data_IF_272720816889
#
_entry.id   IF_272720816889
#
_cell.length_a   1.000
_cell.length_b   1.000
_cell.length_c   1.000
_cell.angle_alpha   90.00
_cell.angle_beta   90.00
_cell.angle_gamma   90.00
#
_symmetry.space_group_name_H-M   'P 1'
#
loop_
_entity.id
_entity.type
_entity.pdbx_description
1 polymer ?
#
# COMPACT_ATOMS: atom_id res chain seq x y z
N UNK A 1 35.19 40.69 -70.85
CA UNK A 1 34.34 40.54 -69.88
C UNK A 1 34.18 39.33 -69.10
N UNK A 2 34.68 39.16 -67.86
CA UNK A 2 34.29 37.54 -67.41
C UNK A 2 33.13 37.91 -66.18
N UNK A 3 32.11 37.06 -66.31
CA UNK A 3 31.13 37.77 -65.28
C UNK A 3 31.35 36.60 -64.03
N UNK A 4 31.69 36.74 -62.91
CA UNK A 4 31.77 36.02 -61.85
C UNK A 4 30.26 36.36 -61.18
N UNK A 5 29.30 34.85 -61.05
CA UNK A 5 28.31 34.72 -60.59
C UNK A 5 28.60 34.42 -58.92
N UNK A 6 28.65 35.37 -58.46
CA UNK A 6 28.66 35.20 -56.87
C UNK A 6 27.04 34.10 -55.89
N UNK A 7 27.63 33.15 -55.81
CA UNK A 7 26.36 32.16 -55.14
C UNK A 7 26.62 33.01 -53.87
N UNK A 8 25.20 33.14 -53.01
CA UNK A 8 25.51 33.38 -51.70
C UNK A 8 24.25 32.02 -51.17
N UNK A 9 25.56 31.31 -50.08
CA UNK A 9 24.63 30.23 -49.67
C UNK A 9 24.07 30.47 -48.25
N UNK A 10 22.77 30.68 -48.10
CA UNK A 10 22.32 31.18 -46.81
C UNK A 10 22.10 29.65 -46.21
N UNK A 11 22.91 29.68 -45.10
CA UNK A 11 22.71 28.45 -44.28
C UNK A 11 21.51 29.15 -43.36
N UNK A 12 20.23 28.45 -43.40
CA UNK A 12 19.03 28.44 -42.01
C UNK A 12 20.75 27.63 -41.05
N UNK A 13 20.65 28.43 -40.45
CA UNK A 13 21.09 28.24 -38.50
C UNK A 13 19.77 28.25 -37.79
N UNK A 14 19.11 26.97 -37.92
CA UNK A 14 17.57 26.75 -37.10
C UNK A 14 18.19 26.46 -35.67
N UNK A 15 18.38 27.59 -34.86
CA UNK A 15 18.63 27.57 -33.30
C UNK A 15 17.38 27.02 -32.56
N UNK A 16 17.46 25.57 -32.70
CA UNK A 16 16.70 25.22 -31.53
C UNK A 16 16.82 25.79 -30.15
N UNK A 17 16.09 27.10 -29.42
CA UNK A 17 15.66 26.83 -28.33
C UNK A 17 15.16 25.96 -27.61
N UNK A 18 16.21 25.49 -26.62
CA UNK A 18 15.94 24.67 -25.95
C UNK A 18 15.58 25.22 -25.00
N UNK A 19 14.09 25.52 -24.81
CA UNK A 19 13.88 26.38 -23.41
C UNK A 19 14.50 25.28 -21.86
N UNK A 20 14.99 26.19 -20.94
CA UNK A 20 15.01 25.85 -19.73
C UNK A 20 14.99 24.27 -19.62
N UNK A 21 15.20 23.56 -18.68
CA UNK A 21 14.99 22.36 -18.69
C UNK A 21 13.94 22.35 -17.58
N UNK A 22 12.49 22.01 -17.33
CA UNK A 22 12.01 21.68 -16.29
C UNK A 22 11.76 20.78 -15.19
N UNK A 23 11.97 20.67 -14.25
CA UNK A 23 12.56 19.66 -12.92
C UNK A 23 10.73 19.41 -12.04
N UNK A 24 10.73 18.08 -12.37
CA UNK A 24 9.57 17.90 -11.34
C UNK A 24 10.51 17.38 -10.50
N UNK A 25 9.76 17.44 -8.81
CA UNK A 25 10.13 16.25 -7.60
C UNK A 25 9.39 15.26 -7.87
N UNK A 26 9.68 14.00 -8.15
CA UNK A 26 8.76 13.06 -7.67
C UNK A 26 8.99 12.18 -6.03
N UNK A 27 8.54 12.40 -5.17
CA UNK A 27 8.20 11.94 -3.82
C UNK A 27 7.23 9.51 -4.21
N UNK A 28 8.15 9.05 -3.74
CA UNK A 28 7.35 7.80 -3.57
C UNK A 28 8.27 6.67 -2.90
N UNK A 29 7.84 5.76 -1.96
CA UNK A 29 8.12 4.56 -1.03
C UNK A 29 8.51 3.39 -1.37
N UNK A 30 8.88 3.07 -3.14
CA UNK A 30 9.40 1.86 -3.33
C UNK A 30 10.30 1.53 -2.88
N UNK A 31 10.38 0.21 -2.06
CA UNK A 31 12.25 -0.05 -1.93
C UNK A 31 13.24 -0.09 -2.52
N UNK A 32 14.29 0.30 -2.21
CA UNK A 32 15.64 0.49 -2.85
C UNK A 32 15.87 -1.10 -3.38
N UNK A 33 15.41 -2.19 -2.65
CA UNK A 33 15.95 -3.52 -2.78
C UNK A 33 14.47 -4.20 -4.24
N UNK A 34 13.57 -3.55 -4.54
CA UNK A 34 12.41 -4.19 -5.18
C UNK A 34 12.74 -3.70 -6.66
N UNK A 35 11.94 -4.48 -7.28
CA UNK A 35 12.04 -4.76 -8.26
C UNK A 35 11.01 -3.49 -9.23
N UNK A 36 10.52 -3.18 -8.06
CA UNK A 36 9.48 -1.39 -8.52
C UNK A 36 10.54 -0.35 -8.40
N UNK A 37 11.46 -0.46 -7.85
CA UNK A 37 12.48 0.86 -7.83
C UNK A 37 13.34 0.97 -9.07
N UNK A 38 13.52 -0.29 -9.53
CA UNK A 38 14.64 -0.86 -10.49
C UNK A 38 13.57 -0.27 -11.62
N UNK A 39 12.66 -1.19 -11.87
CA UNK A 39 11.87 -0.46 -13.12
C UNK A 39 11.44 1.00 -13.06
N UNK A 40 11.49 1.76 -12.16
CA UNK A 40 10.99 2.96 -11.96
C UNK A 40 12.31 3.98 -12.50
N UNK A 41 13.56 3.72 -11.52
CA UNK A 41 14.61 4.46 -12.14
C UNK A 41 15.16 4.17 -13.07
N UNK A 42 14.96 3.08 -13.91
CA UNK A 42 15.72 2.20 -14.52
C UNK A 42 15.18 2.45 -15.97
N UNK A 43 13.92 2.92 -16.18
CA UNK A 43 13.00 2.15 -17.30
C UNK A 43 11.92 3.52 -17.65
N UNK A 44 11.09 3.36 -16.65
CA UNK A 44 9.93 4.00 -16.68
C UNK A 44 10.57 5.95 -17.10
N UNK A 45 11.13 6.49 -15.62
CA UNK A 45 11.70 7.70 -15.81
C UNK A 45 12.10 7.91 -16.86
N UNK A 46 13.57 7.29 -17.50
CA UNK A 46 14.39 7.31 -18.51
C UNK A 46 13.29 7.61 -19.92
N UNK A 47 12.38 6.70 -19.55
CA UNK A 47 11.50 6.70 -21.55
C UNK A 47 10.77 7.83 -21.27
N UNK A 48 9.93 8.22 -19.87
CA UNK A 48 9.33 9.38 -19.60
C UNK A 48 10.07 10.84 -20.28
N UNK A 49 11.57 10.95 -19.69
CA UNK A 49 12.07 12.05 -20.08
C UNK A 49 12.58 12.04 -21.41
N UNK A 50 12.73 10.71 -22.20
CA UNK A 50 13.39 10.71 -23.61
C UNK A 50 12.01 11.35 -24.15
N UNK A 51 10.63 10.52 -23.80
CA UNK A 51 9.77 10.97 -24.71
C UNK A 51 8.78 12.70 -24.63
N UNK A 52 9.57 13.16 -23.78
CA UNK A 52 8.66 14.73 -23.07
C UNK A 52 10.22 15.25 -22.75
N UNK A 53 11.00 15.77 -24.03
CA UNK A 53 11.86 16.25 -24.18
C UNK A 53 11.91 17.83 -23.46
N UNK A 54 12.89 18.31 -22.40
CA UNK A 54 12.49 19.81 -21.42
C UNK A 54 12.12 19.19 -20.51
N UNK A 55 11.33 18.22 -20.07
CA UNK A 55 10.90 17.90 -18.55
C UNK A 55 12.30 16.47 -17.92
N UNK A 56 12.80 17.16 -16.54
CA UNK A 56 13.17 15.97 -15.69
C UNK A 56 12.22 15.52 -14.49
N UNK A 57 12.75 14.56 -14.56
CA UNK A 57 12.44 14.04 -13.41
C UNK A 57 12.99 13.78 -11.79
N UNK A 58 13.17 14.41 -11.25
CA UNK A 58 14.03 13.93 -9.72
C UNK A 58 13.14 13.01 -9.14
N UNK A 59 13.48 11.79 -9.03
CA UNK A 59 12.89 10.54 -7.43
C UNK A 59 13.55 10.94 -6.18
N UNK A 60 12.44 11.14 -5.45
CA UNK A 60 12.77 11.02 -3.98
C UNK A 60 12.26 9.90 -3.10
N UNK A 61 12.85 8.83 -3.09
CA UNK A 61 12.56 7.44 -2.42
C UNK A 61 12.97 8.10 -0.83
N UNK A 62 11.68 7.84 -0.20
CA UNK A 62 11.34 7.94 1.22
C UNK A 62 10.54 6.51 1.79
N UNK A 63 11.65 6.13 2.69
CA UNK A 63 10.57 4.85 3.54
C UNK A 63 9.23 4.98 3.89
N UNK A 64 8.22 4.25 3.68
CA UNK A 64 7.09 3.80 3.93
C UNK A 64 6.61 4.88 5.66
N UNK A 65 7.21 4.08 6.48
CA UNK A 65 7.09 4.75 7.94
C UNK A 65 7.32 5.72 8.23
N UNK A 66 8.57 6.63 7.25
CA UNK A 66 8.72 7.65 7.30
C UNK A 66 7.83 8.78 6.32
N UNK A 67 7.63 8.52 5.58
CA UNK A 67 6.77 9.47 4.52
C UNK A 67 5.27 10.30 4.85
N UNK A 68 5.09 9.64 5.74
CA UNK A 68 3.81 10.96 6.49
C UNK A 68 4.19 11.97 7.43
N UNK A 69 4.94 11.38 8.17
CA UNK A 69 6.11 12.50 8.98
C UNK A 69 6.42 13.29 8.41
N UNK A 70 7.28 13.15 7.16
CA UNK A 70 7.78 13.67 6.31
C UNK A 70 6.84 14.90 5.68
N UNK A 71 5.90 14.31 4.81
CA UNK A 71 4.96 14.74 4.71
C UNK A 71 4.32 16.04 5.78
N UNK A 72 3.90 15.55 7.08
CA UNK A 72 3.20 16.93 7.59
C UNK A 72 4.40 17.27 8.39
N UNK A 73 5.68 16.96 7.84
CA UNK A 73 6.45 18.22 8.36
C UNK A 73 6.75 19.68 7.11
N UNK A 74 6.89 18.95 6.43
CA UNK A 74 6.48 19.53 4.75
C UNK A 74 5.63 20.49 4.85
N UNK A 75 3.89 20.49 4.99
CA UNK A 75 2.75 21.29 5.22
C UNK A 75 3.53 22.13 6.13
N UNK A 76 4.50 22.19 7.40
CA UNK A 76 4.60 23.58 8.35
C UNK A 76 5.34 24.26 7.28
N UNK A 77 6.49 24.16 6.73
CA UNK A 77 7.61 24.68 5.86
C UNK A 77 6.99 25.07 4.57
N UNK A 78 5.70 24.75 3.65
CA UNK A 78 5.02 24.89 2.65
C UNK A 78 5.96 24.03 1.77
N UNK A 79 6.88 23.12 1.80
CA UNK A 79 7.92 22.48 0.97
C UNK A 79 7.01 21.01 0.87
N UNK A 80 6.67 21.34 -0.60
CA UNK A 80 6.17 19.72 -0.90
C UNK A 80 6.88 19.28 -2.44
N UNK A 81 6.73 17.76 -2.43
CA UNK A 81 7.08 17.61 -4.31
C UNK A 81 6.02 17.94 -4.99
N UNK A 82 6.46 18.19 -6.38
CA UNK A 82 5.36 18.43 -7.50
C UNK A 82 4.34 17.37 -7.83
N UNK A 83 4.96 15.93 -7.61
CA UNK A 83 4.24 14.55 -7.48
C UNK A 83 4.40 13.86 -5.83
N UNK A 84 3.70 13.01 -6.14
CA UNK A 84 3.52 12.40 -4.97
C UNK A 84 2.95 10.87 -5.20
N UNK A 85 3.89 9.63 -4.95
CA UNK A 85 3.12 8.69 -5.19
C UNK A 85 2.48 8.36 -3.72
N UNK A 86 1.57 8.74 -3.05
CA UNK A 86 0.23 8.56 -1.77
C UNK A 86 -0.52 7.62 -1.15
N UNK A 87 -0.20 7.20 0.27
CA UNK A 87 -1.05 6.01 0.37
C UNK A 87 -2.59 6.38 0.29
N UNK A 88 -3.56 5.90 -0.33
CA UNK A 88 -4.69 6.05 -0.52
C UNK A 88 -5.49 6.53 0.92
N UNK A 89 -5.30 6.34 2.05
CA UNK A 89 -5.78 7.11 3.44
C UNK A 89 -5.48 8.40 3.41
N UNK A 90 -4.10 8.68 2.72
CA UNK A 90 -3.78 10.68 3.33
C UNK A 90 -4.33 11.39 2.48
N UNK A 91 -5.06 11.09 1.35
CA UNK A 91 -5.71 11.79 -0.04
C UNK A 91 -6.73 12.57 0.85
N UNK A 92 -7.61 11.98 1.91
CA UNK A 92 -8.72 13.12 2.34
C UNK A 92 -7.88 14.10 3.50
N UNK A 93 -7.41 13.53 4.29
CA UNK A 93 -6.15 14.54 4.70
C UNK A 93 -5.90 15.66 3.93
N UNK A 94 -5.22 15.09 3.25
CA UNK A 94 -4.24 16.18 2.41
C UNK A 94 -5.03 17.48 1.51
N UNK A 95 -6.17 17.04 0.89
CA UNK A 95 -7.09 17.66 0.24
C UNK A 95 -7.55 18.64 1.11
N UNK A 96 -8.45 18.26 2.36
CA UNK A 96 -8.96 19.03 3.59
C UNK A 96 -8.06 19.90 3.51
N UNK A 97 -7.11 19.91 4.03
CA UNK A 97 -5.98 21.25 4.21
C UNK A 97 -5.58 22.29 3.36
N UNK A 98 -5.96 21.74 1.91
CA UNK A 98 -5.90 22.25 0.83
C UNK A 98 -4.44 22.29 0.10
N UNK A 99 -3.81 21.42 0.40
CA UNK A 99 -2.34 21.14 -0.32
C UNK A 99 -1.84 20.73 -1.74
N UNK A 100 -3.47 19.89 -1.38
CA UNK A 100 -3.65 18.97 -3.18
C UNK A 100 -4.37 19.74 -4.12
N UNK A 101 -3.45 19.61 -5.19
CA UNK A 101 -4.42 19.72 -6.52
C UNK A 101 -5.57 19.54 -7.00
N UNK A 102 -6.66 20.16 -6.72
CA UNK A 102 -7.71 19.24 -7.48
C UNK A 102 -8.01 19.32 -8.57
N UNK A 103 -7.62 18.17 -9.63
CA UNK A 103 -7.08 17.50 -10.44
C UNK A 103 -7.73 17.38 -12.08
N UNK A 104 -9.38 17.43 -11.60
CA UNK A 104 -10.55 17.74 -11.90
C UNK A 104 -10.86 18.62 -12.58
N UNK A 105 -10.52 19.73 -11.82
CA UNK A 105 -11.13 20.88 -11.83
C UNK A 105 -9.58 22.03 -12.61
N UNK A 106 -8.49 21.55 -12.09
CA UNK A 106 -7.07 22.52 -12.99
C UNK A 106 -7.02 21.72 -14.45
N UNK A 107 -7.41 20.07 -14.43
CA UNK A 107 -7.09 19.92 -15.67
C UNK A 107 -8.46 18.87 -16.22
N UNK A 108 -9.97 19.45 -16.40
CA UNK A 108 -11.01 19.18 -16.61
C UNK A 108 -10.94 18.23 -17.85
N UNK A 109 -10.73 18.58 -18.89
CA UNK A 109 -10.66 18.06 -20.42
C UNK A 109 -10.16 16.67 -20.48
N UNK A 110 -8.94 16.65 -20.00
CA UNK A 110 -7.88 15.36 -20.03
C UNK A 110 -8.60 14.70 -19.20
N UNK A 111 -8.61 14.88 -17.53
CA UNK A 111 -9.46 14.26 -16.32
C UNK A 111 -10.38 13.47 -16.59
N UNK A 112 -11.56 14.42 -17.49
CA UNK A 112 -12.85 13.73 -17.86
C UNK A 112 -12.69 12.56 -19.00
N UNK A 113 -11.72 12.73 -19.83
CA UNK A 113 -11.22 11.34 -20.74
C UNK A 113 -10.99 10.07 -19.66
N UNK A 114 -10.01 10.50 -19.23
CA UNK A 114 -9.41 9.21 -18.37
C UNK A 114 -10.19 8.91 -17.08
N UNK A 115 -10.82 9.47 -16.42
CA UNK A 115 -11.93 9.23 -15.36
C UNK A 115 -12.41 7.53 -15.62
N UNK A 116 -12.93 7.60 -17.03
CA UNK A 116 -13.31 6.04 -17.23
C UNK A 116 -13.31 4.96 -17.77
N UNK A 117 -11.17 5.04 -17.79
CA UNK A 117 -10.46 4.16 -17.73
C UNK A 117 -10.24 3.43 -16.41
N UNK A 118 -10.54 3.82 -15.45
CA UNK A 118 -10.20 3.45 -13.85
C UNK A 118 -11.24 2.74 -13.48
N UNK A 119 -10.78 1.53 -12.31
CA UNK A 119 -11.84 0.83 -11.84
C UNK A 119 -12.54 2.01 -10.92
N UNK A 120 -13.26 1.66 -10.39
CA UNK A 120 -14.28 2.23 -9.85
C UNK A 120 -13.46 2.42 -8.29
N UNK A 121 -13.14 1.30 -7.74
CA UNK A 121 -12.87 1.09 -6.37
C UNK A 121 -11.41 2.05 -6.17
N UNK A 122 -10.73 1.46 -6.82
CA UNK A 122 -9.47 2.68 -6.97
C UNK A 122 -9.31 4.24 -7.60
N UNK A 123 -10.56 4.62 -8.29
CA UNK A 123 -11.08 5.88 -8.54
C UNK A 123 -11.43 6.65 -7.28
N UNK A 124 -12.14 6.06 -6.78
CA UNK A 124 -12.89 6.42 -5.56
C UNK A 124 -11.92 6.74 -4.63
N UNK A 125 -10.94 6.66 -4.33
CA UNK A 125 -9.82 6.96 -3.17
C UNK A 125 -9.20 8.50 -3.33
N UNK A 126 -9.15 8.68 -4.32
CA UNK A 126 -8.73 9.97 -5.01
C UNK A 126 -9.70 11.11 -4.80
N UNK A 127 -11.26 10.50 -4.08
CA UNK A 127 -12.07 11.48 -4.48
C UNK A 127 -12.43 12.26 -2.99
N UNK A 128 -12.46 13.45 -2.38
CA UNK A 128 -13.31 14.08 -1.57
C UNK A 128 -13.65 15.88 -1.86
N UNK A 129 -14.90 15.37 -1.11
CA UNK A 129 -15.34 16.79 -1.40
C UNK A 129 -16.08 17.23 -2.45
N UNK A 130 -16.82 16.59 -3.61
CA UNK A 130 -16.35 16.65 -4.68
C UNK A 130 -15.72 16.87 -5.75
N UNK A 131 -14.36 16.58 -5.61
CA UNK A 131 -13.23 16.76 -6.64
C UNK A 131 -12.38 15.50 -6.19
N UNK A 132 -11.85 15.06 -7.50
CA UNK A 132 -10.77 14.00 -7.29
C UNK A 132 -9.38 15.40 -7.45
N UNK A 133 -8.72 14.28 -6.05
CA UNK A 133 -6.98 15.17 -6.00
C UNK A 133 -6.02 14.30 -6.56
N UNK A 134 -5.74 13.32 -7.49
CA UNK A 134 -4.71 12.31 -8.50
C UNK A 134 -6.09 11.59 -9.25
N UNK A 135 -4.45 10.64 -9.67
CA UNK A 135 -5.19 9.52 -10.42
C UNK A 135 -4.59 7.85 -9.83
N UNK A 136 -5.47 7.07 -9.55
CA UNK A 136 -4.74 5.74 -8.96
C UNK A 136 -3.95 5.46 -9.72
N UNK A 137 -3.08 4.83 -9.07
CA UNK A 137 -1.56 4.17 -9.51
C UNK A 137 -1.41 2.81 -9.19
N UNK A 138 -1.61 2.60 -7.96
CA UNK A 138 -1.97 0.83 -8.20
C UNK A 138 -3.28 0.65 -7.11
N UNK A 139 -3.69 -1.01 -6.72
CA UNK A 139 -4.70 -1.12 -5.39
C UNK A 139 -3.77 -2.55 -4.82
N UNK A 140 -4.36 -3.16 -4.14
CA UNK A 140 -3.92 -3.83 -3.42
C UNK A 140 -4.26 -4.61 -1.86
N UNK A 141 -3.89 -5.51 -1.74
CA UNK A 141 -4.79 -6.05 -0.53
C UNK A 141 -3.25 -7.11 0.55
N UNK A 142 -3.54 -7.56 1.60
CA UNK A 142 -3.07 -8.73 2.00
C UNK A 142 -3.39 -10.27 2.00
N UNK A 143 -2.78 -11.09 1.69
CA UNK A 143 -3.22 -12.40 1.71
C UNK A 143 -2.31 -13.57 2.54
N UNK A 144 -2.96 -14.44 2.65
CA UNK A 144 -2.02 -15.43 3.49
C UNK A 144 -0.31 -16.14 2.25
N UNK A 145 0.33 -15.72 2.98
CA UNK A 145 1.62 -16.32 2.39
C UNK A 145 1.79 -17.16 3.54
N UNK A 146 2.25 -18.33 2.79
CA UNK A 146 2.59 -20.14 3.90
C UNK A 146 3.51 -20.90 2.84
N UNK A 147 4.29 -21.22 3.97
CA UNK A 147 5.71 -21.91 3.36
C UNK A 147 5.61 -23.66 3.52
N UNK A 148 5.04 -24.09 2.42
CA UNK A 148 4.56 -25.44 2.28
C UNK A 148 5.67 -26.26 2.57
N UNK A 149 7.13 -26.01 2.30
CA UNK A 149 7.84 -27.05 3.38
C UNK A 149 7.70 -27.36 4.89
N UNK A 150 7.13 -26.40 5.46
CA UNK A 150 7.56 -26.46 6.89
C UNK A 150 5.73 -27.07 7.19
N UNK A 151 4.46 -26.60 6.53
CA UNK A 151 3.77 -27.49 6.60
C UNK A 151 4.09 -28.86 6.50
N UNK A 152 4.21 -29.07 5.28
CA UNK A 152 4.69 -30.72 5.46
C UNK A 152 5.21 -31.19 5.97
N UNK A 153 6.61 -30.73 6.78
CA UNK A 153 7.26 -31.34 7.56
C UNK A 153 6.49 -31.40 9.10
N UNK A 154 5.37 -30.27 9.35
CA UNK A 154 4.14 -30.57 10.16
C UNK A 154 3.55 -31.68 10.28
N UNK A 155 2.89 -31.95 8.64
CA UNK A 155 1.71 -33.35 8.45
C UNK A 155 0.88 -32.42 8.03
N UNK A 156 1.02 -31.30 8.20
CA UNK A 156 -0.27 -30.15 7.13
C UNK A 156 0.17 -30.49 5.29
N UNK A 157 -1.30 -30.46 4.90
CA UNK A 157 -1.53 -30.82 3.33
C UNK A 157 -1.72 -29.48 2.70
N UNK A 158 -2.14 -28.58 3.06
CA UNK A 158 -2.88 -27.26 2.57
C UNK A 158 -2.80 -26.44 4.02
N UNK A 159 -2.71 -24.70 3.42
CA UNK A 159 -2.99 -24.12 4.08
C UNK A 159 -4.35 -24.24 5.07
N UNK A 160 -4.88 -22.87 5.85
CA UNK A 160 -5.74 -22.75 6.72
C UNK A 160 -6.84 -22.27 5.49
N UNK A 161 -7.76 -22.78 5.85
CA UNK A 161 -9.17 -21.56 5.19
C UNK A 161 -9.90 -21.34 6.48
N UNK A 162 -10.28 -21.65 7.56
CA UNK A 162 -10.64 -20.98 8.60
C UNK A 162 -9.72 -20.40 9.95
N UNK A 163 -10.17 -19.62 10.54
CA UNK A 163 -9.81 -19.22 11.68
C UNK A 163 -9.38 -20.17 12.85
N UNK A 164 -9.56 -21.07 12.97
CA UNK A 164 -9.71 -22.09 14.10
C UNK A 164 -8.63 -22.99 13.32
N UNK A 165 -8.75 -23.04 12.16
CA UNK A 165 -7.49 -23.97 11.47
C UNK A 165 -5.80 -23.08 11.93
N UNK A 166 -6.49 -21.78 11.47
CA UNK A 166 -5.27 -20.85 11.26
C UNK A 166 -4.43 -20.67 12.99
N UNK A 167 -5.54 -20.48 13.63
CA UNK A 167 -4.78 -20.67 15.49
C UNK A 167 -4.17 -21.89 15.53
N UNK A 168 -4.34 -23.59 15.28
CA UNK A 168 -4.51 -24.21 15.44
C UNK A 168 -2.80 -24.70 14.66
N UNK A 169 -2.63 -24.26 13.62
CA UNK A 169 -1.74 -24.10 12.33
C UNK A 169 -0.65 -23.86 13.12
N UNK A 170 -0.66 -22.33 13.57
CA UNK A 170 0.27 -21.29 14.29
C UNK A 170 0.87 -21.88 15.77
N UNK A 171 0.03 -22.66 16.45
CA UNK A 171 0.64 -23.14 17.39
C UNK A 171 1.46 -24.94 17.07
N UNK A 172 0.80 -25.52 16.16
CA UNK A 172 1.45 -26.95 15.62
C UNK A 172 3.10 -26.09 14.94
N UNK A 173 3.16 -24.97 14.13
CA UNK A 173 4.13 -24.62 13.38
C UNK A 173 5.11 -24.09 14.05
N UNK A 174 4.91 -23.54 15.39
CA UNK A 174 5.81 -22.66 16.32
C UNK A 174 6.69 -23.61 17.00
N UNK A 175 8.26 -23.65 17.04
CA UNK A 175 8.82 -24.91 17.52
C UNK A 175 10.36 -24.42 17.87
N UNK A 176 10.63 -24.79 18.84
CA UNK A 176 12.18 -24.96 19.04
C UNK A 176 12.87 -26.13 18.22
N UNK A 177 13.37 -25.85 17.06
CA UNK A 177 14.10 -27.00 16.11
C UNK A 177 15.03 -27.47 16.35
N UNK A 178 16.53 -26.76 17.15
CA UNK A 178 17.44 -26.91 17.37
C UNK A 178 17.45 -27.54 18.80
N UNK A 179 16.55 -27.42 19.91
CA UNK A 179 16.05 -28.28 21.12
C UNK A 179 16.94 -27.60 22.20
N UNK A 180 17.51 -25.86 22.38
CA UNK A 180 17.85 -25.22 23.42
C UNK A 180 17.00 -24.54 23.91
N UNK A 181 15.68 -24.73 24.02
CA UNK A 181 14.75 -23.99 24.50
C UNK A 181 14.32 -23.25 24.81
N UNK A 182 14.58 -22.41 23.46
CA UNK A 182 14.02 -21.28 22.89
C UNK A 182 13.76 -21.53 21.74
N UNK A 183 11.90 -20.83 21.34
CA UNK A 183 11.39 -20.37 19.82
C UNK A 183 12.61 -19.94 18.84
N UNK A 184 12.84 -21.07 17.69
CA UNK A 184 13.55 -20.40 16.39
C UNK A 184 12.71 -20.72 14.91
N UNK A 185 11.32 -21.30 15.41
CA UNK A 185 10.39 -21.31 14.62
C UNK A 185 9.25 -20.80 15.05
N UNK A 186 8.42 -19.66 14.05
CA UNK A 186 7.43 -19.01 14.74
C UNK A 186 5.92 -19.98 13.36
N UNK A 187 5.22 -19.93 14.23
CA UNK A 187 3.76 -20.38 13.17
C UNK A 187 3.30 -19.39 12.65
N UNK A 188 3.18 -17.69 13.06
CA UNK A 188 2.61 -16.92 12.28
C UNK A 188 4.14 -15.05 12.72
N UNK A 189 3.93 -14.38 12.05
CA UNK A 189 4.90 -13.24 11.94
C UNK A 189 3.74 -12.05 11.54
N UNK A 190 3.53 -10.92 12.15
CA UNK A 190 2.93 -9.51 11.27
C UNK A 190 4.08 -8.67 12.08
N UNK A 191 3.67 -7.24 11.27
CA UNK A 191 4.73 -6.27 10.88
C UNK A 191 4.17 -5.07 11.84
N UNK A 192 2.85 -5.31 12.36
CA UNK A 192 2.43 -4.32 13.32
C UNK A 192 1.43 -4.22 13.82
N UNK A 193 0.78 -3.26 14.91
CA UNK A 193 -0.83 -3.03 15.76
C UNK A 193 -1.56 -2.39 14.97
N UNK A 194 -1.42 -1.60 13.66
CA UNK A 194 -2.27 -0.58 13.31
C UNK A 194 -3.06 -1.31 12.28
N UNK A 195 -4.29 -0.21 11.99
CA UNK A 195 -5.54 -0.56 10.90
C UNK A 195 -5.32 -2.00 10.02
N UNK A 196 -3.94 -1.58 9.37
CA UNK A 196 -3.07 -2.33 8.05
C UNK A 196 -3.36 -3.81 8.47
N UNK A 197 -2.41 -4.08 9.31
CA UNK A 197 -2.25 -5.43 10.31
C UNK A 197 -3.49 -6.07 10.84
N UNK A 198 -4.12 -4.96 11.36
CA UNK A 198 -5.47 -5.85 12.81
C UNK A 198 -6.66 -5.87 11.89
N UNK A 199 -7.19 -4.93 10.47
CA UNK A 199 -8.29 -5.62 10.01
C UNK A 199 -8.85 -6.74 9.96
N UNK A 200 -7.73 -7.63 8.92
CA UNK A 200 -8.13 -8.98 8.50
C UNK A 200 -8.71 -9.87 9.54
N UNK A 201 -7.90 -9.52 10.89
CA UNK A 201 -8.54 -9.89 11.94
C UNK A 201 -10.07 -9.50 12.73
N UNK A 202 -9.81 -8.08 12.89
CA UNK A 202 -10.62 -7.60 13.61
C UNK A 202 -12.09 -8.45 12.83
N UNK A 203 -12.33 -7.71 11.29
CA UNK A 203 -13.10 -8.08 10.31
C UNK A 203 -13.59 -9.53 10.03
N UNK A 204 -12.41 -10.52 10.05
CA UNK A 204 -12.93 -12.31 10.04
C UNK A 204 -13.88 -12.60 11.07
N UNK A 205 -13.06 -11.85 12.09
CA UNK A 205 -14.27 -12.61 13.69
C UNK A 205 -15.22 -11.65 13.45
N UNK A 206 -15.74 -10.94 12.81
CA UNK A 206 -16.93 -10.07 12.41
C UNK A 206 -17.36 -8.59 13.20
N UNK A 207 -16.37 -8.14 14.11
CA UNK A 207 -15.91 -6.94 14.52
C UNK A 207 -15.51 -5.63 13.19
N UNK A 208 -15.72 -5.05 13.73
CA UNK A 208 -15.98 -3.25 12.85
C UNK A 208 -15.12 -2.56 13.83
N UNK A 209 -14.11 -1.79 12.78
CA UNK A 209 -13.56 -0.04 13.44
C UNK A 209 -14.72 0.45 13.56
N UNK A 210 -15.51 0.90 12.78
CA UNK A 210 -16.14 2.68 12.65
C UNK A 210 -17.98 1.71 11.93
N UNK A 211 -18.68 2.28 12.05
CA UNK A 211 -20.13 2.11 11.73
C UNK A 211 -20.10 2.08 10.16
N UNK A 212 -20.98 2.18 9.45
CA UNK A 212 -21.02 1.45 8.02
C UNK A 212 -21.52 3.17 7.52
N UNK A 213 -21.41 4.52 8.18
CA UNK A 213 -21.37 5.86 7.32
C UNK A 213 -20.10 6.38 8.32
N UNK A 214 -19.53 5.55 8.65
CA UNK A 214 -17.74 6.46 9.32
C UNK A 214 -17.69 7.29 9.94
N UNK A 215 -18.90 7.29 11.20
CA UNK A 215 -19.58 8.07 11.76
C UNK A 215 -19.48 8.28 13.58
N UNK A 216 -18.96 6.91 13.52
CA UNK A 216 -19.54 6.03 15.41
C UNK A 216 -17.98 5.33 15.14
N UNK A 217 -17.53 4.95 16.40
CA UNK A 217 -16.68 3.91 17.10
C UNK A 217 -17.57 3.03 18.14
N UNK A 218 -18.24 4.02 18.68
CA UNK A 218 -18.65 3.34 19.98
C UNK A 218 -19.98 1.93 19.88
N UNK A 219 -19.86 0.74 20.46
CA UNK A 219 -20.27 -0.21 20.15
C UNK A 219 -19.55 -0.89 18.87
N UNK A 220 -18.69 -0.26 17.76
CA UNK A 220 -18.06 -1.43 16.65
C UNK A 220 -16.97 -2.11 16.95
N UNK A 221 -15.83 -0.52 17.30
CA UNK A 221 -14.44 -0.82 17.52
C UNK A 221 -14.40 -1.95 19.03
N UNK A 222 -15.19 -1.58 19.77
CA UNK A 222 -15.45 -2.43 21.26
C UNK A 222 -16.30 -3.30 21.34
N UNK A 223 -16.90 -3.70 19.70
CA UNK A 223 -17.97 -4.98 20.28
C UNK A 223 -17.26 -6.17 20.68
N UNK A 224 -18.31 -7.31 20.85
CA UNK A 224 -17.43 -8.26 21.40
C UNK A 224 -17.14 -9.28 20.45
N UNK A 225 -17.37 -8.81 19.21
CA UNK A 225 -16.32 -9.52 18.03
C UNK A 225 -14.92 -9.05 18.16
N UNK A 226 -14.98 -7.74 18.36
CA UNK A 226 -13.61 -6.70 17.96
C UNK A 226 -12.28 -7.51 19.18
N UNK A 227 -13.46 -7.18 20.44
CA UNK A 227 -12.53 -7.51 21.80
C UNK A 227 -12.22 -9.10 21.49
N UNK A 228 -12.92 -10.02 20.52
CA UNK A 228 -12.38 -11.83 20.62
C UNK A 228 -10.87 -11.54 19.54
N UNK A 229 -11.59 -10.82 19.02
CA UNK A 229 -10.16 -10.79 17.84
C UNK A 229 -8.84 -10.43 18.40
N UNK A 230 -8.76 -9.34 19.13
CA UNK A 230 -7.85 -8.30 20.10
C UNK A 230 -7.00 -9.77 21.14
N UNK A 231 -8.24 -10.29 21.90
CA UNK A 231 -7.81 -11.47 23.15
C UNK A 231 -7.20 -12.50 22.33
N UNK A 232 -7.52 -13.02 21.16
CA UNK A 232 -7.15 -13.95 20.02
C UNK A 232 -5.61 -13.66 19.99
N UNK A 233 -5.31 -12.80 19.08
CA UNK A 233 -4.34 -11.90 18.63
C UNK A 233 -3.30 -12.11 20.05
N UNK A 234 -3.61 -11.46 20.93
CA UNK A 234 -2.66 -11.39 22.35
C UNK A 234 -2.26 -12.84 23.31
N UNK A 235 -3.17 -13.40 23.15
CA UNK A 235 -3.15 -15.05 23.96
C UNK A 235 -1.89 -15.43 22.90
N UNK A 236 -1.71 -15.65 21.26
CA UNK A 236 -1.06 -15.89 20.63
C UNK A 236 0.24 -15.56 20.72
N UNK A 237 0.15 -14.17 21.03
CA UNK A 237 1.48 -13.59 21.02
C UNK A 237 2.40 -13.63 22.53
N UNK A 238 1.63 -13.88 23.35
CA UNK A 238 1.89 -13.54 24.91
C UNK A 238 2.68 -14.97 25.38
N UNK A 239 1.63 -16.08 24.34
CA UNK A 239 2.17 -17.53 24.68
C UNK A 239 3.43 -17.72 23.75
N UNK A 240 4.02 -16.81 22.76
CA UNK A 240 5.28 -17.38 22.14
C UNK A 240 5.05 -17.82 20.39
N UNK A 241 3.57 -17.82 20.29
CA UNK A 241 3.01 -18.48 19.02
C UNK A 241 2.98 -17.44 17.82
N UNK A 242 3.52 -16.60 18.30
CA UNK A 242 4.28 -15.63 17.02
C UNK A 242 4.92 -15.05 17.31
N UNK A 243 5.88 -14.18 16.56
CA UNK A 243 7.30 -13.56 16.06
C UNK A 243 6.86 -12.36 17.08
N UNK A 244 8.28 -11.94 17.64
CA UNK A 244 8.13 -10.65 18.28
C UNK A 244 7.78 -9.39 17.28
N UNK A 245 6.96 -8.61 17.24
CA UNK A 245 6.40 -7.82 16.96
C UNK A 245 7.42 -6.26 17.10
N UNK A 246 8.11 -5.61 16.72
CA UNK A 246 8.58 -4.09 17.01
C UNK A 246 9.98 -4.15 17.25
N UNK A 247 10.57 -5.19 17.82
CA UNK A 247 11.54 -5.08 18.01
C UNK A 247 12.15 -6.60 18.42
N UNK A 248 13.90 -6.98 17.34
CA UNK A 248 14.69 -8.10 18.18
C UNK A 248 14.58 -9.44 17.41
N UNK A 249 13.16 -9.27 16.16
CA UNK A 249 13.10 -10.64 15.42
C UNK A 249 13.66 -10.21 13.83
N UNK A 250 14.09 -10.80 13.01
CA UNK A 250 14.05 -10.57 11.73
C UNK A 250 13.07 -9.66 11.04
N UNK A 251 13.21 -9.25 9.35
CA UNK A 251 11.85 -8.33 8.84
C UNK A 251 10.87 -9.67 8.05
N UNK A 252 9.63 -9.51 8.56
CA UNK A 252 8.49 -10.25 8.09
C UNK A 252 8.85 -11.27 6.66
N UNK A 253 9.45 -10.45 5.88
CA UNK A 253 9.68 -11.03 4.26
C UNK A 253 11.13 -12.02 4.20
N UNK A 254 11.93 -11.15 5.22
CA UNK A 254 13.21 -12.05 4.96
C UNK A 254 12.54 -13.54 6.07
N UNK A 255 11.99 -13.38 7.43
CA UNK A 255 12.09 -14.45 8.00
C UNK A 255 11.33 -15.67 7.33
N UNK A 256 10.09 -15.06 6.54
CA UNK A 256 9.55 -15.84 5.65
C UNK A 256 10.16 -16.66 4.64
N UNK A 257 10.96 -16.22 3.91
CA UNK A 257 11.89 -16.46 2.54
C UNK A 257 12.67 -17.36 3.71
N UNK A 258 13.61 -17.81 4.64
CA UNK A 258 14.59 -17.83 5.32
C UNK A 258 13.81 -19.06 6.03
N UNK A 259 12.49 -19.50 6.29
CA UNK A 259 11.70 -20.08 6.84
C UNK A 259 11.90 -19.94 8.20
N UNK A 260 11.99 -19.06 9.05
CA UNK A 260 11.94 -18.64 10.65
C UNK A 260 10.29 -18.27 10.69
N UNK A 261 9.71 -18.06 9.41
CA UNK A 261 8.01 -17.81 9.55
C UNK A 261 7.16 -18.88 8.91
N UNK A 262 6.08 -19.53 9.22
CA UNK A 262 5.73 -20.14 8.50
C UNK A 262 4.62 -19.54 7.87
N UNK A 263 4.05 -19.08 8.22
CA UNK A 263 3.06 -18.00 7.71
C UNK A 263 3.13 -16.43 8.08
N UNK A 264 3.05 -15.72 6.96
CA UNK A 264 2.56 -14.16 7.18
C UNK A 264 1.29 -13.60 6.73
N UNK A 265 0.70 -12.30 6.53
CA UNK A 265 -0.05 -11.45 6.03
C UNK A 265 0.73 -10.26 5.18
N UNK A 266 0.45 -10.71 3.80
CA UNK A 266 1.11 -9.38 2.59
C UNK A 266 0.75 -9.29 1.90
N UNK A 267 1.17 -7.77 1.72
CA UNK A 267 0.70 -7.22 -0.09
C UNK A 267 1.23 -8.00 -1.05
N UNK A 268 1.16 -7.64 -2.10
CA UNK A 268 1.89 -8.27 -3.32
C UNK A 268 2.68 -7.91 -4.19
N UNK A 269 3.90 -6.89 -3.26
CA UNK A 269 4.87 -6.17 -3.21
C UNK A 269 5.86 -7.51 -2.73
N UNK A 270 5.41 -7.74 -1.38
CA UNK A 270 6.23 -9.05 -1.61
C UNK A 270 6.84 -10.17 -2.26
N UNK A 271 6.34 -10.32 -3.59
CA UNK A 271 6.53 -11.12 -4.43
C UNK A 271 8.35 -10.61 -5.32
N UNK A 272 7.82 -9.40 -5.55
CA UNK A 272 9.29 -8.66 -6.38
C UNK A 272 10.70 -8.81 -5.55
N UNK A 273 10.13 -8.63 -3.84
CA UNK A 273 11.01 -8.28 -3.20
C UNK A 273 11.58 -9.45 -2.70
N UNK A 274 11.22 -10.41 -1.94
CA UNK A 274 11.37 -12.14 -2.00
C UNK A 274 12.14 -12.45 -3.29
N UNK A 275 11.50 -12.16 -4.65
CA UNK A 275 12.57 -13.05 -5.26
C UNK A 275 14.05 -12.29 -5.91
N UNK A 276 13.53 -10.99 -5.34
CA UNK A 276 15.19 -10.09 -5.50
C UNK A 276 16.16 -10.68 -4.83
N UNK A 277 15.70 -10.48 -3.56
CA UNK A 277 16.96 -10.57 -2.35
C UNK A 277 16.86 -12.54 -2.40
N UNK A 278 16.04 -13.16 -2.28
CA UNK A 278 15.90 -14.59 -1.75
C UNK A 278 15.11 -15.60 -3.23
N UNK A 279 16.05 -15.78 -4.42
CA UNK A 279 15.41 -16.08 -5.55
C UNK A 279 14.72 -17.45 -5.31
N UNK A 280 15.76 -18.52 -4.33
CA UNK A 280 15.02 -19.74 -4.50
C UNK A 280 13.96 -19.76 -3.57
N UNK A 281 13.93 -19.01 -2.92
CA UNK A 281 12.64 -18.89 -2.06
C UNK A 281 11.12 -19.19 -2.08
N UNK A 282 10.20 -20.22 -2.22
CA UNK A 282 8.82 -20.55 -2.58
C UNK A 282 7.97 -19.69 -1.81
N UNK A 283 7.08 -19.24 -2.71
CA UNK A 283 6.14 -18.47 -1.96
C UNK A 283 5.18 -18.97 -2.58
N UNK A 284 4.44 -19.55 -1.44
CA UNK A 284 2.30 -19.86 -1.76
C UNK A 284 1.43 -18.34 -1.26
N UNK A 285 0.36 -18.57 -1.97
CA UNK A 285 -0.68 -17.69 -1.44
C UNK A 285 -2.14 -18.67 -1.25
N UNK A 286 -2.31 -18.12 -0.49
CA UNK A 286 -4.24 -18.50 0.11
C UNK A 286 -4.75 -16.86 0.45
N UNK A 287 -5.80 -16.95 0.61
CA UNK A 287 -7.00 -16.15 0.98
C UNK A 287 -6.89 -15.99 2.45
N UNK A 288 -6.71 -14.86 3.17
CA UNK A 288 -6.97 -15.20 4.71
C UNK A 288 -7.49 -15.43 5.01
N UNK A 289 -8.17 -16.60 6.35
CA UNK A 289 -8.42 -17.61 6.92
C UNK A 289 -9.67 -17.14 6.91
N UNK A 290 -11.00 -17.60 6.50
CA UNK A 290 -12.08 -16.81 7.47
C UNK A 290 -13.03 -17.27 8.54
N UNK A 291 -13.20 -16.27 9.45
CA UNK A 291 -13.75 -16.44 10.55
C UNK A 291 -15.24 -16.18 10.54
N UNK A 292 -15.66 -16.00 11.51
CA UNK A 292 -17.72 -15.24 11.85
C UNK A 292 -17.94 -14.75 10.56
N UNK A 293 -17.03 -13.36 10.37
CA UNK A 293 -17.31 -12.03 9.63
C UNK A 293 -17.02 -12.68 7.59
N UNK A 294 -16.14 -13.87 7.65
CA UNK A 294 -16.19 -14.21 6.10
C UNK A 294 -14.39 -14.47 6.29
N UNK A 295 -13.83 -14.44 5.65
CA UNK A 295 -12.44 -14.12 4.65
C UNK A 295 -12.34 -12.77 4.58
N UNK A 296 -11.67 -11.75 5.49
CA UNK A 296 -11.54 -10.26 5.11
C UNK A 296 -10.20 -9.84 5.18
N UNK A 297 -9.75 -8.98 4.43
CA UNK A 297 -8.65 -8.69 4.45
C UNK A 297 -8.98 -7.21 4.65
N UNK A 298 -7.69 -5.92 4.36
CA UNK A 298 -7.89 -5.05 3.95
C UNK A 298 -7.34 -4.04 2.55
N UNK A 299 -8.21 -3.18 2.54
CA UNK A 299 -7.52 -2.24 1.13
C UNK A 299 -6.55 -1.64 1.27
N UNK A 300 -5.42 -1.59 0.19
CA UNK A 300 -4.89 -0.74 -0.08
C UNK A 300 -4.54 -0.03 -0.96
N UNK A 301 -3.66 0.04 -1.14
CA UNK A 301 -3.29 1.23 -2.95
C UNK A 301 -2.10 2.72 -2.59
N UNK A 302 -2.02 3.19 -4.21
CA UNK A 302 -1.57 4.70 -3.94
C UNK A 302 -2.44 5.15 -5.02
N UNK A 303 -2.42 6.72 -4.95
CA UNK A 303 -2.91 7.26 -5.36
C UNK A 303 -1.36 8.40 -5.82
N UNK A 304 -1.28 8.90 -7.53
CA UNK A 304 -0.58 9.92 -7.40
C UNK A 304 -1.41 10.93 -7.56
N UNK A 305 -0.66 11.65 -6.85
CA UNK A 305 -1.16 13.08 -6.30
C UNK A 305 0.02 14.27 -6.90
N UNK A 306 -1.14 15.50 -7.13
CA UNK A 306 -0.60 16.75 -7.42
C UNK A 306 -0.24 17.57 -6.29
N UNK A 307 0.60 18.38 -5.91
CA UNK A 307 0.41 19.73 -4.54
C UNK A 307 0.05 21.04 -5.73
N UNK A 308 -0.89 21.42 -5.00
CA UNK A 308 -0.83 23.13 -5.54
C UNK A 308 0.29 24.08 -5.40
N UNK A 309 1.59 23.59 -5.16
CA UNK A 309 2.77 24.60 -4.58
C UNK A 309 3.46 24.43 -6.06
N UNK A 310 3.24 23.28 -6.96
CA UNK A 310 4.13 23.12 -7.93
C UNK A 310 4.05 23.85 -9.02
N UNK A 311 4.75 24.75 -9.70
CA UNK A 311 5.47 25.53 -10.60
C UNK A 311 5.15 24.81 -11.99
N UNK A 312 5.09 23.76 -12.02
CA UNK A 312 5.19 23.19 -13.33
C UNK A 312 3.90 21.71 -13.55
N UNK A 313 2.88 22.56 -12.95
CA UNK A 313 1.77 21.78 -13.10
C UNK A 313 1.15 20.78 -14.37
N UNK A 314 1.72 21.44 -15.53
CA UNK A 314 1.55 20.91 -16.77
C UNK A 314 2.37 19.43 -16.92
N UNK A 315 3.63 20.04 -16.39
CA UNK A 315 4.78 18.35 -16.61
C UNK A 315 4.25 17.58 -15.73
N UNK A 316 3.91 17.98 -14.47
CA UNK A 316 3.64 17.27 -13.11
C UNK A 316 2.45 15.89 -13.75
N UNK A 317 1.17 16.46 -14.70
CA UNK A 317 0.30 16.24 -14.90
C UNK A 317 0.73 15.10 -16.19
N UNK A 318 1.52 15.53 -16.90
CA UNK A 318 1.86 14.68 -18.08
C UNK A 318 2.80 13.34 -17.64
N UNK A 319 3.83 13.68 -16.64
CA UNK A 319 4.37 12.29 -15.58
C UNK A 319 3.36 11.81 -14.72
N UNK A 320 2.10 12.17 -14.28
CA UNK A 320 1.40 11.35 -13.67
C UNK A 320 -0.08 10.78 -14.57
N UNK A 321 -0.11 11.22 -15.77
CA UNK A 321 -0.67 9.96 -16.85
C UNK A 321 0.18 9.30 -17.32
N UNK A 322 1.39 9.80 -17.36
CA UNK A 322 2.40 8.44 -17.85
C UNK A 322 2.56 7.22 -16.77
N UNK A 323 2.34 7.80 -15.81
CA UNK A 323 2.51 6.56 -14.68
C UNK A 323 1.46 5.65 -14.52
N UNK A 324 0.16 6.35 -14.88
CA UNK A 324 -0.74 5.32 -15.20
C UNK A 324 -1.41 5.05 -16.21
N UNK A 325 -0.37 5.25 -17.07
CA UNK A 325 -0.44 4.95 -18.82
C UNK A 325 -0.97 3.56 -18.89
N UNK A 326 -1.28 2.44 -19.91
CA UNK A 326 -1.32 0.99 -20.14
C UNK A 326 -0.12 0.12 -20.30
N UNK A 327 1.06 0.92 -20.36
CA UNK A 327 2.39 0.82 -20.73
C UNK A 327 2.93 0.59 -19.43
N UNK A 328 2.68 1.44 -18.25
CA UNK A 328 3.21 1.57 -17.25
C UNK A 328 2.67 0.66 -16.21
N UNK A 329 1.98 0.89 -16.44
CA UNK A 329 0.55 -0.56 -15.59
C UNK A 329 1.49 -1.44 -15.54
N UNK A 330 1.35 -1.98 -17.26
CA UNK A 330 1.67 -3.80 -16.95
C UNK A 330 3.28 -3.66 -17.08
N UNK A 331 4.12 -3.20 -17.20
CA UNK A 331 5.34 -3.05 -16.99
C UNK A 331 5.50 -3.61 -15.34
N UNK A 332 4.43 -2.29 -14.61
CA UNK A 332 4.38 -2.84 -13.02
C UNK A 332 3.68 -4.04 -12.63
N UNK A 333 2.60 -4.36 -13.33
CA UNK A 333 1.93 -5.82 -13.33
C UNK A 333 2.45 -7.17 -13.41
N UNK A 334 3.93 -7.12 -14.33
CA UNK A 334 4.57 -7.76 -14.73
C UNK A 334 5.72 -8.47 -13.29
N UNK A 335 5.60 -7.08 -12.64
CA UNK A 335 6.71 -7.53 -11.26
C UNK A 335 5.55 -7.76 -9.95
N UNK A 336 4.36 -7.70 -10.22
CA UNK A 336 3.22 -8.13 -8.99
C UNK A 336 2.68 -6.78 -8.61
N UNK A 337 2.67 -5.70 -8.82
CA UNK A 337 1.39 -4.67 -8.88
C UNK A 337 0.21 -4.56 -9.39
N UNK A 338 -0.60 -4.49 -8.69
CA UNK A 338 -2.31 -4.78 -9.18
C UNK A 338 -2.49 -3.77 -9.98
N UNK A 339 -2.67 -3.39 -11.06
CA UNK A 339 -3.13 -2.30 -11.76
C UNK A 339 -4.63 -2.00 -11.50
N UNK A 340 -5.00 -0.79 -11.89
CA UNK A 340 -5.82 -0.07 -11.27
C UNK A 340 -6.73 0.57 -12.76
N UNK A 341 -6.64 -0.29 -14.02
CA UNK A 341 -6.82 0.24 -15.58
C UNK A 341 -8.19 -1.03 -15.41
N UNK A 342 -9.16 -0.31 -16.26
CA UNK A 342 -10.20 -1.57 -16.95
C UNK A 342 -9.63 -2.46 -18.00
N UNK A 343 -10.08 -3.43 -17.99
CA UNK A 343 -9.74 -4.46 -19.04
C UNK A 343 -8.32 -4.92 -19.10
N UNK A 344 -7.31 -4.33 -18.29
CA UNK A 344 -6.12 -4.69 -17.82
C UNK A 344 -6.21 -6.23 -17.05
N UNK A 345 -7.14 -6.59 -16.45
CA UNK A 345 -7.24 -7.78 -15.79
C UNK A 345 -7.19 -9.13 -16.78
N UNK A 346 -7.84 -8.53 -18.34
CA UNK A 346 -7.70 -9.78 -18.96
C UNK A 346 -6.02 -10.21 -19.85
N UNK A 347 -5.16 -9.45 -19.56
CA UNK A 347 -3.78 -9.45 -20.53
C UNK A 347 -3.26 -10.09 -19.67
N UNK A 348 -2.64 -11.23 -20.52
CA UNK A 348 -2.07 -12.37 -20.29
C UNK A 348 -1.05 -12.43 -18.98
N UNK A 349 -0.11 -11.20 -18.89
CA UNK A 349 1.07 -10.85 -17.83
C UNK A 349 0.25 -10.89 -16.17
N UNK A 350 -1.44 -10.89 -15.95
CA UNK A 350 -1.98 -10.74 -15.37
C UNK A 350 -2.97 -12.04 -14.77
N UNK A 351 -3.48 -12.63 -15.79
CA UNK A 351 -4.33 -14.23 -15.96
C UNK A 351 -3.10 -15.02 -15.46
N UNK A 352 -1.92 -14.89 -15.99
CA UNK A 352 -0.87 -15.99 -15.78
C UNK A 352 0.49 -15.46 -14.66
N UNK A 353 0.20 -14.60 -14.00
CA UNK A 353 1.21 -14.27 -12.95
C UNK A 353 0.20 -15.16 -11.63
N UNK A 354 1.52 -15.81 -10.87
CA UNK A 354 0.72 -16.83 -10.05
C UNK A 354 0.53 -16.45 -8.84
N UNK A 355 0.02 -15.18 -8.65
CA UNK A 355 -0.74 -15.07 -7.27
C UNK A 355 -2.13 -14.34 -7.60
N UNK A 356 -1.65 -13.38 -8.65
CA UNK A 356 -3.22 -12.12 -8.96
C UNK A 356 -4.48 -13.31 -9.17
N UNK A 357 -4.44 -14.03 -8.62
CA UNK A 357 -6.12 -14.98 -9.17
C UNK A 357 -6.83 -14.59 -7.34
N UNK A 358 -4.97 -14.87 -6.44
CA UNK A 358 -5.68 -15.07 -5.11
C UNK A 358 -5.74 -13.53 -4.66
N UNK A 359 -5.28 -12.59 -4.98
CA UNK A 359 -5.04 -10.96 -5.00
C UNK A 359 -6.61 -11.04 -5.18
N UNK A 360 -6.93 -10.47 -6.49
CA UNK A 360 -8.04 -10.57 -6.81
C UNK A 360 -9.46 -10.95 -6.04
N UNK A 361 -9.34 -12.22 -5.92
CA UNK A 361 -9.93 -12.83 -5.51
C UNK A 361 -10.45 -12.24 -3.46
N UNK A 362 -9.69 -12.04 -2.97
CA UNK A 362 -9.65 -11.86 -1.56
C UNK A 362 -9.90 -9.88 -1.84
N UNK A 363 -9.66 -9.09 -3.28
CA UNK A 363 -10.43 -7.87 -2.87
C UNK A 363 -11.56 -7.80 -2.81
N UNK A 364 -12.50 -9.00 -3.55
CA UNK A 364 -13.43 -8.71 -3.74
C UNK A 364 -14.58 -8.96 -1.92
N UNK A 365 -13.72 -8.98 -1.16
CA UNK A 365 -14.20 -9.34 0.28
C UNK A 365 -13.27 -8.49 0.75
N UNK A 366 -12.42 -7.68 1.02
CA UNK A 366 -11.65 -6.81 1.41
C UNK A 366 -11.88 -5.57 1.68
N UNK A 367 -11.66 -5.13 2.99
CA UNK A 367 -12.57 -3.82 3.90
C UNK A 367 -11.41 -2.54 3.58
N UNK A 368 -12.22 -1.88 2.65
CA UNK A 368 -11.49 -0.06 2.45
C UNK A 368 -11.67 0.51 3.60
N UNK A 369 -10.53 0.76 3.99
CA UNK A 369 -10.06 1.74 5.36
C UNK A 369 -10.92 3.21 4.95
N UNK A 370 -11.50 3.87 5.85
CA UNK A 370 -11.88 4.90 6.07
C UNK A 370 -12.07 6.10 5.06
N UNK A 371 -12.57 6.67 4.01
CA UNK A 371 -11.93 7.49 3.42
C UNK A 371 -12.06 9.07 4.23
N UNK A 372 -12.20 8.67 5.65
CA UNK A 372 -12.47 10.07 6.68
C UNK A 372 -11.15 10.67 6.46
N UNK A 373 -11.30 11.98 7.24
CA UNK A 373 -9.43 13.08 6.92
C UNK A 373 -8.98 12.68 8.52
N UNK A 374 -9.82 12.11 9.14
CA UNK A 374 -9.19 11.47 10.68
C UNK A 374 -8.99 10.10 10.60
N UNK A 375 -9.07 9.99 9.91
CA UNK A 375 -8.49 8.30 9.49
C UNK A 375 -7.07 7.88 10.31
N UNK A 376 -6.18 8.64 9.97
CA UNK A 376 -5.11 8.72 10.62
C UNK A 376 -4.58 8.93 11.89
N UNK A 377 -5.61 9.62 12.32
CA UNK A 377 -6.11 10.20 14.07
C UNK A 377 -6.11 8.61 14.53
N UNK A 378 -7.33 7.99 13.80
CA UNK A 378 -8.26 6.42 14.37
C UNK A 378 -7.15 5.46 14.06
N UNK A 379 -6.33 5.63 12.92
CA UNK A 379 -5.02 4.27 12.93
C UNK A 379 -4.15 4.33 13.82
N UNK A 380 -3.49 5.70 14.59
CA UNK A 380 -2.72 5.58 15.47
C UNK A 380 -3.39 5.69 17.07
N UNK A 381 -4.54 5.74 17.40
CA UNK A 381 -5.43 5.32 18.38
C UNK A 381 -5.86 4.12 18.28
N UNK A 382 -5.69 3.03 17.41
CA UNK A 382 -6.28 1.94 16.84
C UNK A 382 -4.55 0.76 17.52
N UNK A 383 -3.69 1.13 16.83
CA UNK A 383 -2.04 0.84 16.49
C UNK A 383 -1.98 0.78 17.96
N UNK A 384 -1.78 2.21 18.97
CA UNK A 384 -1.67 2.20 20.48
C UNK A 384 -2.42 1.27 21.13
N UNK A 385 -3.95 1.20 20.88
CA UNK A 385 -4.50 0.08 21.55
C UNK A 385 -4.26 -1.24 21.76
N UNK A 386 -3.96 -2.01 20.27
CA UNK A 386 -3.71 -3.04 20.00
C UNK A 386 -1.81 -3.04 20.68
N UNK A 387 -1.20 -2.37 20.25
CA UNK A 387 0.05 -2.29 21.35
C UNK A 387 -0.14 -2.63 22.79
N UNK A 388 -0.59 -1.81 23.02
CA UNK A 388 -0.95 -1.48 24.66
C UNK A 388 -1.36 -2.41 25.36
N UNK A 389 -2.66 -3.31 24.94
CA UNK A 389 -2.98 -5.12 24.48
C UNK A 389 -2.58 -6.02 24.81
N UNK A 390 -1.62 -5.97 23.61
CA UNK A 390 -0.77 -7.43 22.92
C UNK A 390 0.44 -7.24 24.10
N UNK A 391 1.39 -6.00 23.69
CA UNK A 391 2.61 -6.29 24.44
C UNK A 391 2.46 -5.58 26.15
N UNK A 392 1.53 -4.13 26.21
CA UNK A 392 1.58 -3.73 27.61
C UNK A 392 0.69 -4.38 28.27
N UNK A 393 -0.07 -5.55 28.54
CA UNK A 393 -0.64 -6.25 29.05
C UNK A 393 -2.55 -5.76 29.02
N UNK A 394 -2.78 -4.55 29.35
CA UNK A 394 -4.00 -3.80 28.68
C UNK A 394 -4.95 -4.62 28.54
N UNK A 395 -6.11 -5.32 29.36
CA UNK A 395 -7.11 -5.93 29.52
C UNK A 395 -7.80 -5.96 27.62
N UNK A 396 -8.12 -6.35 26.93
CA UNK A 396 -8.63 -5.75 25.57
C UNK A 396 -9.97 -5.26 25.37
N UNK A 397 -10.91 -5.83 26.28
CA UNK A 397 -11.95 -4.80 26.06
C UNK A 397 -11.54 -3.61 26.76
N UNK A 398 -11.32 -2.99 27.85
CA UNK A 398 -10.61 -2.18 28.41
C UNK A 398 -9.55 -1.15 27.43
N UNK A 399 -8.81 -1.93 26.49
CA UNK A 399 -7.70 -1.05 25.29
C UNK A 399 -8.82 -0.49 24.08
N UNK A 400 -9.94 -1.70 24.10
CA UNK A 400 -10.79 -1.28 23.09
C UNK A 400 -12.08 -0.19 22.85
N UNK A 401 -12.81 0.27 24.81
CA UNK A 401 -13.30 1.26 25.17
C UNK A 401 -12.53 2.59 25.61
N UNK A 402 -11.37 2.52 25.43
CA UNK A 402 -10.77 3.37 25.37
C UNK A 402 -10.26 3.81 23.99
N UNK A 403 -10.41 3.35 23.45
CA UNK A 403 -10.27 3.87 21.68
C UNK A 403 -11.16 4.32 21.26
N UNK A 404 -12.45 3.23 21.55
CA UNK A 404 -13.66 4.02 21.04
C UNK A 404 -13.85 5.43 21.59
N UNK A 405 -13.38 5.66 23.15
CA UNK A 405 -14.24 6.89 23.16
C UNK A 405 -13.20 7.75 22.92
N UNK A 406 -11.99 7.31 22.76
CA UNK A 406 -11.14 8.57 22.02
C UNK A 406 -11.06 9.07 19.91
N UNK A 407 -11.71 7.92 19.38
CA UNK A 407 -12.29 7.70 18.78
C UNK A 407 -13.79 8.60 18.43
N UNK A 408 -14.11 8.42 19.06
CA UNK A 408 -15.27 9.23 19.06
C UNK A 408 -14.92 10.76 19.50
N UNK A 409 -14.13 11.20 20.48
CA UNK A 409 -13.79 12.59 20.18
C UNK A 409 -12.92 13.22 18.93
N UNK A 410 -12.24 12.66 17.90
CA UNK A 410 -11.54 12.60 17.07
C UNK A 410 -12.93 13.05 15.74
N UNK A 411 -13.94 12.03 16.02
CA UNK A 411 -14.74 12.27 14.63
C UNK A 411 -15.61 13.47 15.02
N UNK A 412 -16.08 13.71 16.12
CA UNK A 412 -16.78 15.05 16.68
C UNK A 412 -15.74 16.49 16.02
N UNK A 413 -14.90 16.42 15.91
CA UNK A 413 -14.11 17.84 15.37
C UNK A 413 -14.17 17.52 14.02
N UNK A 414 -14.44 16.89 13.58
CA UNK A 414 -14.90 17.15 11.94
C UNK A 414 -16.48 16.70 11.62
N UNK A 415 -17.23 17.37 11.93
CA UNK A 415 -18.90 17.27 12.06
C UNK A 415 -19.42 18.84 11.60
#
# INVERSE_FOLDING_TARGET
MKRVFLVTFLVLVSTFLLGATKEIVFWHSYSTTSGEYELLTKDIIPTFEKSHPGIKVTEVQVPSDEMRRRLIVSTAAAQYPDVMRMDIIWVPQFADIGVLMPVDKEFAQDFAKLKGTFLPGPLSTNYWKGNYYGLPLDTNTRVLLWNKKLFQAAGLKQPPTTMDEFIKDIKLLTKDTNKDGQIDQWGFADNGFGPWNTIPWIYSFGGKILDDTNSKALGYVNSAQSVEALKTFKDLYQQGYMAPIGGGGIGTLEGYAEGVYAMIFEGPWAWSIIKGQYPDAEINFALVPAGKGGSKSVVGGEDIVLFKSTKYKAEAWEFAKYMTSKEVQLKFAGIGQMPVLKGLLNEPVIKNHPFFGIYLQQLETAVARSPHPAWNEINDIMDSAWQNSVVGGIDPKKALDDAAAQIEKVLKNYK
#
